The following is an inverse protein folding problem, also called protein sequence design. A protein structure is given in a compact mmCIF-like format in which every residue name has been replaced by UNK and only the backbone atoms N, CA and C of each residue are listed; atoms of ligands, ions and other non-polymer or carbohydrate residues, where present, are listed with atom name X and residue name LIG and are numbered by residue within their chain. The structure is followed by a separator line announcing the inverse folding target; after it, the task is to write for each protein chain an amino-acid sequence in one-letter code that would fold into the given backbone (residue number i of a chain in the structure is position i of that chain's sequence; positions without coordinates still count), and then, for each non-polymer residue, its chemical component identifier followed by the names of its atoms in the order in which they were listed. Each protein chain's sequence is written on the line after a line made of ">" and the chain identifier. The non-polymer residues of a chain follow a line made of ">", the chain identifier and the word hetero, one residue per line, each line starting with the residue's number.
data_IF_250977152919
#
_entry.id   IF_250977152919
#
_cell.length_a   1.000
_cell.length_b   1.000
_cell.length_c   1.000
_cell.angle_alpha   90.00
_cell.angle_beta   90.00
_cell.angle_gamma   90.00
#
_symmetry.space_group_name_H-M   'P 1'
#
loop_
_entity.id
_entity.type
_entity.pdbx_description
1 polymer ?
#
# COMPACT_ATOMS: atom_id res chain seq x y z
N UNK A 1 9.11 -14.26 19.57
CA UNK A 1 10.33 -15.43 19.87
C UNK A 1 9.40 -16.38 20.61
N UNK A 2 8.71 -15.37 22.13
CA UNK A 2 8.97 -16.12 23.35
C UNK A 2 7.94 -17.37 22.96
N UNK A 3 6.79 -17.55 22.26
CA UNK A 3 6.28 -18.45 21.72
C UNK A 3 6.51 -19.56 21.35
N UNK A 4 7.63 -18.86 20.32
CA UNK A 4 8.18 -20.43 19.34
C UNK A 4 9.11 -21.18 20.41
N UNK A 5 9.60 -21.19 21.51
CA UNK A 5 10.41 -21.84 22.79
C UNK A 5 9.01 -22.42 23.01
N UNK A 6 7.96 -22.07 23.74
CA UNK A 6 6.93 -22.43 24.21
C UNK A 6 6.08 -23.75 23.16
N UNK A 7 5.74 -23.14 22.13
CA UNK A 7 5.44 -24.36 21.48
C UNK A 7 6.16 -25.31 21.09
N UNK A 8 7.47 -25.38 20.67
CA UNK A 8 8.34 -26.22 20.71
C UNK A 8 8.98 -27.21 21.63
N UNK A 9 8.58 -26.35 23.27
CA UNK A 9 8.95 -27.09 24.23
C UNK A 9 7.75 -28.05 25.08
N UNK A 10 6.39 -27.19 24.28
CA UNK A 10 4.79 -28.00 24.93
C UNK A 10 5.10 -29.40 24.85
N UNK A 11 5.43 -30.21 24.26
CA UNK A 11 5.39 -31.92 23.99
C UNK A 11 6.12 -32.37 25.48
N UNK A 12 6.83 -31.69 25.94
CA UNK A 12 8.03 -32.05 27.27
C UNK A 12 6.65 -32.22 27.96
N UNK A 13 5.93 -30.69 28.20
CA UNK A 13 4.73 -30.76 29.41
C UNK A 13 3.64 -31.62 29.05
N UNK A 14 3.64 -31.92 28.04
CA UNK A 14 1.65 -32.34 27.24
C UNK A 14 2.16 -33.74 26.14
N UNK A 15 2.55 -34.84 26.50
CA UNK A 15 3.10 -35.78 25.56
C UNK A 15 1.72 -36.06 24.39
N UNK A 16 0.69 -35.51 24.87
CA UNK A 16 -0.75 -35.86 23.58
C UNK A 16 0.14 -34.62 22.59
N UNK A 17 0.67 -33.60 22.41
CA UNK A 17 0.94 -32.66 21.47
C UNK A 17 2.42 -33.02 21.29
N UNK A 18 2.77 -34.01 21.04
CA UNK A 18 4.13 -34.92 20.32
C UNK A 18 4.04 -35.11 19.41
N UNK A 19 2.91 -36.14 18.55
CA UNK A 19 2.75 -36.27 17.08
C UNK A 19 2.74 -35.03 16.17
N UNK A 20 2.47 -34.07 17.05
CA UNK A 20 2.03 -32.73 16.12
C UNK A 20 3.37 -31.67 15.92
N UNK A 21 3.76 -31.24 17.14
CA UNK A 21 4.63 -30.07 17.59
C UNK A 21 5.56 -31.36 18.28
N UNK A 22 6.00 -32.01 18.06
CA UNK A 22 7.20 -32.49 17.65
C UNK A 22 8.00 -32.67 16.29
N UNK A 23 7.71 -32.26 15.48
CA UNK A 23 8.00 -31.83 14.17
C UNK A 23 8.17 -30.62 14.19
N UNK A 24 9.52 -30.40 14.48
CA UNK A 24 10.26 -28.97 13.92
C UNK A 24 9.36 -27.94 13.54
N UNK A 25 9.22 -27.97 12.29
CA UNK A 25 8.75 -27.47 11.11
C UNK A 25 7.21 -27.06 11.30
N UNK A 26 5.99 -28.02 11.93
CA UNK A 26 4.81 -27.57 12.26
C UNK A 26 5.21 -26.87 13.78
N UNK A 27 5.88 -27.03 14.97
CA UNK A 27 6.58 -26.17 15.71
C UNK A 27 6.80 -24.65 15.38
N UNK A 28 7.36 -24.62 14.31
CA UNK A 28 7.95 -23.37 14.03
C UNK A 28 6.62 -22.54 12.69
N UNK A 29 6.07 -23.57 12.16
CA UNK A 29 5.04 -22.97 11.59
C UNK A 29 3.86 -22.04 12.36
N UNK A 30 3.17 -22.97 13.95
CA UNK A 30 2.53 -22.76 14.41
C UNK A 30 2.86 -21.56 15.01
N UNK A 31 4.14 -21.57 15.95
CA UNK A 31 4.37 -20.21 16.25
C UNK A 31 4.48 -19.22 15.26
N UNK A 32 4.68 -19.05 14.07
CA UNK A 32 5.23 -17.82 13.57
C UNK A 32 3.86 -17.78 12.97
N UNK A 33 2.82 -18.76 12.50
CA UNK A 33 1.93 -18.32 12.12
C UNK A 33 0.46 -17.11 13.61
N UNK A 34 0.63 -17.83 14.58
CA UNK A 34 -0.02 -17.42 15.44
C UNK A 34 0.26 -15.84 16.00
N UNK A 35 1.81 -15.77 15.70
CA UNK A 35 2.13 -14.03 16.18
C UNK A 35 2.31 -13.33 14.85
N UNK A 36 2.59 -13.78 14.01
CA UNK A 36 2.40 -13.38 12.69
C UNK A 36 0.64 -12.58 13.24
N UNK A 37 -0.23 -14.07 12.61
CA UNK A 37 -1.75 -13.48 12.89
C UNK A 37 -2.12 -12.00 13.54
N UNK A 38 -1.56 -11.88 15.04
CA UNK A 38 -2.02 -10.93 15.73
C UNK A 38 -0.87 -9.91 15.01
N UNK A 39 -0.09 -9.66 14.56
CA UNK A 39 0.56 -8.47 13.70
C UNK A 39 -0.22 -8.04 12.80
N UNK A 40 -0.49 -8.80 12.14
CA UNK A 40 -1.69 -8.68 10.92
C UNK A 40 -2.88 -8.08 11.12
N UNK A 41 -3.73 -8.66 12.05
CA UNK A 41 -4.73 -8.39 12.25
C UNK A 41 -4.89 -6.58 12.98
N UNK A 42 -3.55 -6.22 13.78
CA UNK A 42 -3.10 -4.73 14.19
C UNK A 42 -2.97 -4.25 12.87
N UNK A 43 -2.63 -4.60 11.94
CA UNK A 43 -2.25 -3.57 10.69
C UNK A 43 -3.49 -3.08 10.06
N UNK A 44 -4.86 -4.77 9.38
CA UNK A 44 -5.44 -4.66 9.38
C UNK A 44 -6.85 -3.50 10.16
N UNK A 45 -6.66 -3.38 11.37
CA UNK A 45 -7.44 -2.52 12.37
C UNK A 45 -7.03 -1.16 12.26
N UNK A 46 -5.12 -0.75 12.09
CA UNK A 46 -4.78 0.13 12.06
C UNK A 46 -5.21 0.82 10.55
N UNK A 47 -5.49 -0.19 9.08
CA UNK A 47 -5.66 0.36 8.31
C UNK A 47 -6.94 0.78 8.09
N UNK A 48 -8.22 0.34 8.75
CA UNK A 48 -9.84 0.41 8.79
C UNK A 48 -10.04 1.80 9.46
N UNK A 49 -9.10 1.70 10.53
CA UNK A 49 -9.13 2.95 11.52
C UNK A 49 -8.85 4.36 11.09
N UNK A 50 -8.05 4.36 9.78
CA UNK A 50 -7.23 5.38 9.37
C UNK A 50 -8.00 6.17 8.25
N UNK A 51 -9.01 5.50 8.10
CA UNK A 51 -10.25 6.01 6.60
C UNK A 51 -10.59 7.07 7.38
N UNK A 52 -11.11 8.01 6.84
CA UNK A 52 -12.09 9.25 7.41
C UNK A 52 -13.37 8.47 7.15
N UNK A 53 -13.92 8.88 8.90
CA UNK A 53 -15.27 9.16 9.29
C UNK A 53 -16.22 9.49 8.05
N UNK A 54 -15.98 10.37 7.55
CA UNK A 54 -16.74 11.19 6.55
C UNK A 54 -17.01 10.55 5.37
N UNK A 55 -16.31 9.45 4.96
CA UNK A 55 -15.89 8.42 3.86
C UNK A 55 -17.64 8.01 3.96
N UNK A 56 -17.69 7.41 5.94
CA UNK A 56 -18.83 6.52 5.61
C UNK A 56 -20.31 7.38 5.42
N UNK A 57 -20.08 8.56 6.41
CA UNK A 57 -21.29 9.54 6.23
C UNK A 57 -21.93 9.70 5.37
N UNK A 58 -20.69 10.58 3.77
CA UNK A 58 -20.79 10.77 2.50
C UNK A 58 -21.61 9.18 2.07
N UNK A 59 -21.07 8.09 2.37
CA UNK A 59 -21.65 6.80 1.77
C UNK A 59 -23.04 6.99 2.35
N UNK A 60 -23.40 7.11 3.72
CA UNK A 60 -24.94 6.95 4.35
C UNK A 60 -25.99 8.22 3.66
N UNK A 61 -24.84 9.74 3.13
CA UNK A 61 -25.84 10.44 2.78
C UNK A 61 -26.40 9.92 0.84
N UNK A 62 -25.32 9.12 0.20
CA UNK A 62 -25.96 8.75 -0.97
C UNK A 62 -26.63 7.15 -1.17
N UNK A 63 -27.52 7.00 0.35
CA UNK A 63 -28.02 5.87 0.43
C UNK A 63 -27.41 4.74 0.13
N UNK A 64 -26.66 4.64 0.34
CA UNK A 64 -25.80 2.85 0.30
C UNK A 64 -25.91 2.53 1.70
N UNK A 65 -26.37 0.98 1.52
CA UNK A 65 -26.48 0.20 2.86
C UNK A 65 -25.19 0.13 3.46
N UNK A 66 -24.93 -0.40 4.37
CA UNK A 66 -23.80 -0.31 5.43
C UNK A 66 -22.69 -1.48 4.84
N UNK A 67 -23.28 -2.57 3.94
CA UNK A 67 -22.28 -3.78 3.36
C UNK A 67 -21.77 -2.99 2.34
N UNK A 68 -22.43 -1.91 1.36
CA UNK A 68 -22.23 -1.13 0.32
C UNK A 68 -20.89 -0.30 0.81
N UNK A 69 -20.96 0.63 1.80
CA UNK A 69 -20.07 1.58 2.20
C UNK A 69 -18.82 0.92 2.77
N UNK A 70 -18.90 -0.55 3.63
CA UNK A 70 -17.93 -1.61 3.68
C UNK A 70 -17.28 -2.25 2.32
N UNK A 71 -17.82 -3.08 2.04
CA UNK A 71 -17.13 -3.30 0.05
C UNK A 71 -16.74 -2.22 -1.00
N UNK A 72 -17.73 -1.34 -0.53
CA UNK A 72 -17.35 -0.39 -2.12
C UNK A 72 -16.39 0.43 -1.55
N UNK A 73 -16.31 1.16 -0.59
CA UNK A 73 -15.69 2.07 0.34
C UNK A 73 -14.28 2.27 1.03
N UNK A 74 -14.87 1.36 2.69
CA UNK A 74 -14.12 1.83 3.51
C UNK A 74 -12.49 0.46 3.36
N UNK A 75 -13.50 -0.29 3.02
CA UNK A 75 -12.30 -1.84 3.17
C UNK A 75 -11.56 -1.74 1.62
N UNK A 76 -11.43 -1.10 0.34
CA UNK A 76 -10.46 -0.82 -0.44
C UNK A 76 -9.47 0.51 -0.51
N UNK A 77 -10.29 1.71 0.67
CA UNK A 77 -9.44 2.55 0.78
C UNK A 77 -8.51 1.76 2.06
N UNK A 78 -9.16 1.22 3.30
CA UNK A 78 -8.25 0.41 3.89
C UNK A 78 -7.19 -0.49 3.71
N UNK A 79 -7.59 -1.17 2.82
CA UNK A 79 -6.58 -2.26 2.15
C UNK A 79 -5.23 -1.35 2.08
N UNK A 80 -5.38 -0.46 0.97
CA UNK A 80 -4.71 0.90 0.30
C UNK A 80 -3.56 1.02 1.10
N UNK A 81 -3.98 1.81 1.95
CA UNK A 81 -3.49 2.61 3.67
C UNK A 81 -2.69 1.20 4.24
N UNK A 82 -3.24 -0.03 4.21
CA UNK A 82 -2.43 -0.76 5.09
C UNK A 82 -1.70 -1.64 4.31
N UNK A 83 -1.58 -1.55 3.18
CA UNK A 83 -0.21 -2.21 1.93
C UNK A 83 1.20 -1.98 2.21
N UNK A 84 1.49 -0.85 2.35
CA UNK A 84 2.66 -0.07 2.44
C UNK A 84 3.45 -1.20 3.87
N UNK A 85 2.42 -1.05 4.94
CA UNK A 85 2.93 -2.07 6.16
C UNK A 85 2.58 -3.64 6.18
N UNK A 86 1.65 -3.55 5.38
CA UNK A 86 1.93 -5.73 5.19
C UNK A 86 3.39 -5.84 4.42
N UNK A 87 3.70 -4.97 3.47
CA UNK A 87 4.78 -5.07 2.81
C UNK A 87 6.41 -5.61 3.43
N UNK A 88 5.95 -3.94 4.19
CA UNK A 88 7.27 -4.25 5.23
C UNK A 88 7.36 -5.04 6.82
N UNK A 89 6.25 -5.67 6.69
CA UNK A 89 6.37 -6.45 7.71
C UNK A 89 6.78 -8.32 7.13
N UNK A 90 6.40 -8.42 5.65
CA UNK A 90 6.84 -9.29 4.87
C UNK A 90 8.03 -9.73 4.97
N UNK A 91 8.59 -8.25 4.83
CA UNK A 91 10.45 -8.15 5.13
C UNK A 91 10.92 -8.57 5.97
N UNK A 92 10.08 -7.84 7.21
CA UNK A 92 10.50 -8.38 8.59
C UNK A 92 10.58 -10.01 9.15
N UNK A 93 9.52 -10.74 8.32
CA UNK A 93 9.00 -12.12 8.57
C UNK A 93 10.47 -12.92 7.86
N UNK A 94 10.50 -12.55 6.98
CA UNK A 94 12.24 -12.85 6.26
C UNK A 94 13.27 -13.28 6.94
N UNK A 95 13.33 -11.82 7.63
CA UNK A 95 14.65 -11.63 8.44
C UNK A 95 14.28 -13.09 9.87
N UNK A 96 13.08 -12.21 10.31
CA UNK A 96 12.80 -12.96 11.57
C UNK A 96 12.55 -14.82 11.29
N UNK A 97 13.07 -15.08 10.02
CA UNK A 97 12.99 -17.19 10.16
C UNK A 97 14.48 -17.18 10.62
N UNK A 98 15.22 -16.39 10.32
CA UNK A 98 16.50 -16.74 10.56
C UNK A 98 16.19 -17.51 12.19
N UNK A 99 15.34 -17.21 13.40
CA UNK A 99 15.10 -17.34 14.47
C UNK A 99 15.16 -18.88 15.01
N UNK A 100 14.49 -19.53 13.76
CA UNK A 100 13.84 -20.94 13.26
C UNK A 100 15.42 -21.80 13.80
N UNK A 101 16.47 -21.39 13.41
CA UNK A 101 17.23 -22.63 13.67
C UNK A 101 17.66 -22.65 15.55
N UNK A 102 17.07 -22.16 16.03
CA UNK A 102 16.94 -22.11 17.32
C UNK A 102 16.43 -23.78 18.04
N UNK A 103 15.35 -23.97 17.08
CA UNK A 103 14.81 -25.23 17.12
C UNK A 103 14.81 -26.27 15.85
N UNK A 104 16.11 -25.72 15.94
CA UNK A 104 16.80 -26.69 14.44
C UNK A 104 16.00 -27.08 13.32
N UNK A 105 15.51 -26.07 12.64
CA UNK A 105 14.80 -26.08 11.59
C UNK A 105 16.18 -25.73 10.54
N UNK A 106 16.37 -26.27 9.39
CA UNK A 106 17.07 -26.13 8.71
C UNK A 106 16.65 -24.68 7.41
N UNK A 107 17.05 -23.86 7.76
CA UNK A 107 17.10 -22.58 6.66
C UNK A 107 18.50 -21.95 7.00
N UNK A 108 18.58 -20.85 6.12
CA UNK A 108 19.78 -20.03 5.50
C UNK A 108 20.62 -20.39 6.61
N UNK A 109 20.44 -19.27 7.64
CA UNK A 109 21.67 -19.31 8.78
C UNK A 109 21.91 -21.18 9.50
N UNK A 110 20.57 -21.67 10.04
CA UNK A 110 21.51 -23.16 10.53
C UNK A 110 22.22 -24.05 9.21
N UNK A 111 21.97 -23.69 8.07
CA UNK A 111 22.58 -24.13 6.65
C UNK A 111 24.13 -23.29 6.94
N UNK A 112 24.00 -22.44 7.02
CA UNK A 112 25.51 -21.67 7.27
C UNK A 112 26.01 -22.26 8.94
N UNK A 113 25.25 -22.43 9.73
CA UNK A 113 26.13 -22.98 11.13
C UNK A 113 26.24 -24.45 11.00
N UNK A 114 26.18 -25.61 10.14
CA UNK A 114 26.07 -26.71 10.23
C UNK A 114 27.64 -26.65 9.01
N UNK A 115 27.38 -25.27 7.76
CA UNK A 115 28.63 -25.66 7.27
C UNK A 115 30.08 -25.03 7.74
N UNK A 116 30.14 -24.03 8.49
CA UNK A 116 31.64 -23.68 9.45
C UNK A 116 31.22 -24.54 10.59
N UNK A 117 30.39 -25.42 11.26
CA UNK A 117 30.85 -26.59 12.46
C UNK A 117 31.47 -27.63 11.43
N UNK A 118 31.49 -28.06 10.21
CA UNK A 118 32.24 -29.08 9.40
C UNK A 118 33.70 -28.26 8.77
N UNK A 119 34.10 -27.02 8.64
CA UNK A 119 34.75 -26.36 7.73
C UNK A 119 35.82 -25.43 9.08
N UNK A 120 35.25 -25.24 10.10
CA UNK A 120 36.01 -24.69 10.83
C UNK A 120 36.32 -22.77 10.24
N UNK A 121 35.40 -22.26 9.35
CA UNK A 121 35.36 -20.71 8.92
C UNK A 121 34.29 -20.21 9.18
N UNK A 122 34.54 -20.09 10.26
CA UNK A 122 33.51 -19.30 11.04
C UNK A 122 32.66 -17.70 10.47
N UNK A 123 33.81 -16.72 10.62
CA UNK A 123 33.56 -15.29 9.66
C UNK A 123 33.54 -15.46 8.37
N UNK A 124 34.01 -16.36 7.66
CA UNK A 124 33.96 -15.89 6.29
C UNK A 124 32.51 -16.85 5.85
N UNK A 125 31.81 -17.71 6.40
CA UNK A 125 30.33 -18.36 6.51
C UNK A 125 29.70 -17.83 6.75
N UNK A 126 29.55 -17.13 7.78
CA UNK A 126 28.60 -16.15 8.56
C UNK A 126 28.44 -14.48 7.67
N UNK A 127 29.85 -14.09 7.32
CA UNK A 127 29.90 -13.10 6.17
C UNK A 127 28.79 -13.45 4.46
N UNK A 128 29.09 -15.03 4.41
CA UNK A 128 28.39 -15.43 2.93
C UNK A 128 26.80 -15.22 3.39
N UNK A 129 26.40 -15.70 4.88
CA UNK A 129 24.98 -15.71 5.28
C UNK A 129 24.24 -14.57 5.39
N UNK A 130 25.22 -13.71 5.61
CA UNK A 130 24.66 -12.33 6.26
C UNK A 130 24.45 -11.93 4.49
N UNK A 131 25.24 -11.93 3.55
CA UNK A 131 25.43 -11.73 1.79
C UNK A 131 23.85 -12.12 1.29
N UNK A 132 23.66 -13.03 1.70
CA UNK A 132 22.37 -13.92 1.01
C UNK A 132 21.32 -13.61 1.95
N UNK A 133 21.19 -13.35 2.92
CA UNK A 133 20.24 -12.85 3.80
C UNK A 133 19.61 -10.94 3.08
N UNK A 134 20.78 -10.19 2.70
CA UNK A 134 20.91 -8.49 2.53
C UNK A 134 20.22 -8.79 0.65
N UNK A 135 21.01 -10.30 -0.48
CA UNK A 135 20.51 -10.16 -1.10
C UNK A 135 19.06 -10.05 -1.66
N UNK A 136 18.58 -11.25 -0.47
CA UNK A 136 16.78 -11.49 -0.58
C UNK A 136 16.66 -10.41 -0.61
N UNK A 137 16.57 -9.98 1.04
CA UNK A 137 15.91 -8.91 1.25
C UNK A 137 15.62 -7.67 0.33
N UNK A 138 17.00 -7.55 -0.32
CA UNK A 138 16.81 -6.72 -1.54
C UNK A 138 16.26 -6.80 -2.22
N UNK A 139 16.23 -8.06 -2.87
CA UNK A 139 15.22 -8.69 -4.19
C UNK A 139 13.64 -8.37 -4.18
N UNK A 140 13.31 -8.85 -2.76
CA UNK A 140 12.16 -8.60 -2.37
C UNK A 140 11.28 -7.35 -2.05
N UNK A 141 12.17 -6.26 -1.67
CA UNK A 141 12.01 -4.82 -1.17
C UNK A 141 11.72 -4.46 -2.88
N UNK A 142 12.62 -4.40 -3.88
CA UNK A 142 12.59 -4.24 -5.02
C UNK A 142 11.14 -4.13 -5.80
N UNK A 143 10.88 -6.14 -5.88
CA UNK A 143 9.74 -6.38 -6.10
C UNK A 143 8.58 -5.46 -5.53
N UNK A 144 8.26 -5.85 -4.05
CA UNK A 144 7.28 -4.93 -3.46
C UNK A 144 7.40 -3.23 -3.62
N UNK A 145 8.04 -2.63 -4.10
CA UNK A 145 8.46 -1.62 -4.31
C UNK A 145 8.07 -1.22 -5.84
N UNK A 146 8.06 -2.32 -6.72
CA UNK A 146 7.36 -2.13 -8.17
C UNK A 146 6.21 -2.29 -8.09
N UNK A 147 5.44 -3.27 -6.81
CA UNK A 147 4.04 -3.39 -6.67
C UNK A 147 3.38 -2.19 -6.22
N UNK A 148 3.75 -1.86 -5.69
CA UNK A 148 3.66 -0.36 -4.55
C UNK A 148 3.26 0.80 -5.69
N UNK A 149 4.39 0.87 -6.80
CA UNK A 149 4.44 1.75 -7.74
C UNK A 149 3.04 1.95 -8.51
N UNK A 150 2.61 0.59 -8.80
CA UNK A 150 1.81 -0.16 -10.04
C UNK A 150 0.37 0.03 -9.31
N UNK A 151 0.13 0.41 -8.08
CA UNK A 151 -0.94 0.55 -7.29
C UNK A 151 -0.86 1.72 -6.87
N UNK A 152 -0.61 2.79 -7.23
CA UNK A 152 -0.19 4.13 -7.16
C UNK A 152 -0.56 4.43 -5.59
N UNK A 153 -0.29 3.54 -4.76
CA UNK A 153 -0.46 4.12 -3.10
C UNK A 153 -0.19 5.36 -2.97
N UNK A 154 0.99 5.74 -3.55
CA UNK A 154 1.60 7.22 -3.05
C UNK A 154 1.17 8.15 -3.46
N UNK A 155 0.45 8.08 -4.37
CA UNK A 155 -0.12 9.11 -5.59
C UNK A 155 -1.62 9.75 -5.40
N UNK A 156 -1.63 10.69 -4.36
CA UNK A 156 -2.58 11.95 -4.03
C UNK A 156 -2.48 12.20 -3.34
N UNK A 157 -1.34 13.63 -3.56
CA UNK A 157 -2.05 14.87 -2.64
C UNK A 157 -2.84 15.54 -3.12
N UNK A 158 -4.37 15.45 -2.28
CA UNK A 158 -5.42 16.14 -2.86
C UNK A 158 -5.16 17.62 -2.79
N UNK A 159 -4.85 18.04 -4.32
CA UNK A 159 -4.50 19.14 -5.10
C UNK A 159 -6.08 20.37 -4.12
N UNK A 160 -5.86 20.47 -2.93
CA UNK A 160 -6.74 21.53 -2.37
C UNK A 160 -6.15 22.52 -2.75
N UNK A 161 -7.27 23.43 -2.84
CA UNK A 161 -7.30 25.26 -3.08
C UNK A 161 -6.01 25.63 -2.42
N UNK A 162 -5.90 26.31 -2.68
CA UNK A 162 -4.26 27.16 -1.80
C UNK A 162 -5.10 28.18 -1.12
N UNK A 163 -5.03 28.77 0.11
CA UNK A 163 -5.68 29.30 0.80
C UNK A 163 -5.88 30.77 0.18
N UNK A 164 -5.06 30.97 -0.85
CA UNK A 164 -5.39 32.03 -1.46
C UNK A 164 -6.19 32.15 -2.46
N UNK A 165 -6.53 30.88 -3.02
CA UNK A 165 -7.69 29.92 -4.12
C UNK A 165 -8.82 30.12 -3.22
N UNK A 166 -9.09 29.69 -2.30
CA UNK A 166 -10.24 30.04 -1.40
C UNK A 166 -10.87 31.29 -1.24
N UNK A 167 -9.62 31.99 -0.44
CA UNK A 167 -10.11 33.67 -0.46
C UNK A 167 -10.68 34.24 -1.49
N UNK A 168 -9.81 34.03 -3.09
CA UNK A 168 -10.38 34.72 -3.92
C UNK A 168 -11.62 33.96 -4.43
N UNK A 169 -12.21 32.87 -4.27
CA UNK A 169 -13.40 32.35 -4.49
C UNK A 169 -14.07 32.99 -3.55
N UNK A 170 -14.11 33.26 -2.18
CA UNK A 170 -14.87 34.28 -0.87
C UNK A 170 -15.11 35.10 -1.50
N UNK A 171 -14.29 36.25 -2.15
CA UNK A 171 -14.13 37.68 -2.68
C UNK A 171 -15.05 37.70 -3.72
N UNK A 172 -15.37 36.49 -4.59
CA UNK A 172 -16.29 36.70 -6.03
C UNK A 172 -17.58 37.24 -5.29
N UNK A 173 -18.77 38.40 -5.79
CA UNK A 173 -19.45 38.66 -5.71
C UNK A 173 -20.28 37.82 -6.40
N UNK A 174 -21.01 37.17 -5.64
CA UNK A 174 -22.38 36.21 -5.48
C UNK A 174 -23.23 36.52 -7.31
N UNK A 175 -22.65 37.79 -7.60
CA UNK A 175 -23.89 37.87 -8.78
C UNK A 175 -23.05 39.05 -10.57
N UNK A 176 -21.90 38.29 -9.88
CA UNK A 176 -20.85 38.43 -11.33
C UNK A 176 -21.13 37.35 -12.57
N UNK A 177 -21.89 36.27 -12.32
CA UNK A 177 -22.41 35.24 -13.34
C UNK A 177 -23.69 35.54 -14.33
N UNK A 178 -24.39 36.43 -13.62
CA UNK A 178 -25.47 36.87 -14.85
C UNK A 178 -25.30 37.69 -16.00
N UNK A 179 -23.52 38.56 -16.03
CA UNK A 179 -23.63 39.22 -17.31
C UNK A 179 -22.87 38.82 -18.27
N UNK A 180 -22.34 37.14 -18.00
CA UNK A 180 -21.01 36.83 -19.28
C UNK A 180 -22.04 35.65 -20.11
N UNK A 181 -23.24 35.57 -19.43
CA UNK A 181 -24.24 34.49 -20.97
C UNK A 181 -24.84 35.11 -22.09
N UNK A 182 -24.41 35.99 -22.60
CA UNK A 182 -24.92 36.21 -23.68
C UNK A 182 -24.07 37.08 -24.88
N UNK A 183 -23.05 36.51 -25.92
CA UNK A 183 -23.34 37.39 -26.83
C UNK A 183 -22.94 36.27 -28.36
N UNK A 184 -23.62 35.42 -28.74
CA UNK A 184 -23.65 34.72 -29.20
C UNK A 184 -24.71 34.49 -30.39
N UNK A 185 -25.99 35.29 -30.38
CA UNK A 185 -26.93 35.37 -31.59
C UNK A 185 -26.91 36.60 -32.49
N UNK A 186 -26.35 37.34 -32.64
CA UNK A 186 -26.39 38.65 -33.63
C UNK A 186 -25.36 38.94 -34.44
N UNK A 187 -24.39 38.17 -35.32
CA UNK A 187 -23.75 37.97 -36.76
C UNK A 187 -23.57 37.67 -37.56
N UNK A 188 -24.74 36.60 -37.50
CA UNK A 188 -24.56 35.75 -38.99
C UNK A 188 -26.23 36.33 -39.92
N UNK A 189 -26.67 37.60 -39.57
CA UNK A 189 -27.89 38.16 -40.87
C UNK A 189 -27.69 39.39 -40.80
N UNK A 190 -26.63 39.71 -41.59
CA UNK A 190 -26.50 40.96 -42.53
C UNK A 190 -25.23 40.90 -43.23
N UNK A 191 -25.24 41.06 -44.46
CA UNK A 191 -24.24 41.42 -45.33
C UNK A 191 -24.24 40.20 -46.53
N UNK A 192 -24.56 39.35 -46.74
CA UNK A 192 -24.44 38.55 -48.24
C UNK A 192 -25.23 39.21 -49.30
N UNK A 193 -24.91 40.98 -49.52
CA UNK A 193 -25.34 41.34 -50.61
C UNK A 193 -24.28 42.95 -51.13
N UNK A 194 -23.59 42.60 -51.78
CA UNK A 194 -22.98 43.49 -52.43
C UNK A 194 -21.82 42.55 -53.35
N UNK A 195 -21.60 41.47 -54.13
CA UNK A 195 -21.10 41.61 -55.22
C UNK A 195 -21.45 42.22 -56.33
N UNK A 196 -20.52 43.32 -57.28
CA UNK A 196 -20.70 43.61 -58.77
C UNK A 196 -19.89 45.07 -58.64
N UNK A 197 -19.12 45.03 -59.73
CA UNK A 197 -18.43 46.42 -60.23
C UNK A 197 -17.83 47.29 -59.32
N UNK A 198 -16.81 48.12 -59.86
CA UNK A 198 -15.76 48.31 -61.17
C UNK A 198 -14.60 48.60 -60.79
N UNK A 199 -13.96 48.20 -62.46
CA UNK A 199 -12.33 48.32 -62.22
C UNK A 199 -12.72 49.86 -62.46
N UNK A 200 -10.92 50.60 -62.75
CA UNK A 200 -10.46 51.65 -63.40
C UNK A 200 -9.50 52.69 -62.54
N UNK A 201 -8.45 52.71 -63.27
CA UNK A 201 -7.32 53.78 -62.69
C UNK A 201 -6.81 53.75 -61.62
N UNK A 202 -5.35 54.69 -61.36
CA UNK A 202 -4.64 54.56 -62.55
C UNK A 202 -3.41 55.82 -61.69
N UNK A 203 -1.91 55.78 -61.44
CA UNK A 203 -1.20 56.87 -61.61
C UNK A 203 -1.07 57.07 -59.89
N UNK A 204 0.49 57.26 -59.24
CA UNK A 204 1.92 57.59 -60.23
C UNK A 204 2.18 57.57 -58.60
#
# INVERSE_FOLDING_TARGET
>A
MVLLVFVYNLPQLFPVTQPLLGVPFIAGLVSMTVTEAAYMAEIHRGGLLSVAKGQSEAGHALSFSFIGIQRLIVIPQAFRISLPTLINEYITIIKLSSILSVVSLPELLLTGQRLYAQNFLVMETLLAVAVYYVMVVTVFTWLFRALENRLDIQRKRPQTLSEAECQALRQRPAGAERREQHPGRQRRAAGARSAGHSQILGAA
#
